data_IF_151210774771
#
_entry.id   IF_151210774771
#
_cell.length_a   1.000
_cell.length_b   1.000
_cell.length_c   1.000
_cell.angle_alpha   90.00
_cell.angle_beta   90.00
_cell.angle_gamma   90.00
#
_symmetry.space_group_name_H-M   'P 1'
#
loop_
_entity.id
_entity.type
_entity.pdbx_description
1 polymer ?
#
# COMPACT_ATOMS: atom_id res chain seq x y z
N UNK A 1 24.71 9.25 13.64
CA UNK A 1 24.50 7.87 13.14
C UNK A 1 23.06 6.91 14.46
N UNK A 2 23.59 7.26 15.37
CA UNK A 2 22.91 6.46 16.14
C UNK A 2 21.34 6.87 17.59
N UNK A 3 21.46 8.38 16.85
CA UNK A 3 20.17 9.07 17.16
C UNK A 3 18.88 8.51 16.61
N UNK A 4 19.42 9.35 15.62
CA UNK A 4 18.34 8.84 14.39
C UNK A 4 17.54 7.20 13.99
N UNK A 5 18.49 6.42 14.04
CA UNK A 5 17.85 5.11 14.29
C UNK A 5 17.02 4.68 15.45
N UNK A 6 17.68 5.22 16.73
CA UNK A 6 17.42 5.07 17.56
C UNK A 6 15.25 5.84 17.98
N UNK A 7 15.51 6.80 17.38
CA UNK A 7 14.02 7.51 17.11
C UNK A 7 13.41 6.85 15.99
N UNK A 8 13.89 6.42 15.02
CA UNK A 8 12.55 5.54 13.79
C UNK A 8 12.42 4.34 14.87
N UNK A 9 13.23 3.68 15.79
CA UNK A 9 12.85 2.23 16.05
C UNK A 9 11.63 2.35 17.10
N UNK A 10 11.74 3.87 17.77
CA UNK A 10 10.77 3.86 18.91
C UNK A 10 9.27 3.87 18.49
N UNK A 11 9.29 3.97 16.60
CA UNK A 11 7.69 4.21 16.39
C UNK A 11 7.62 2.71 16.00
N UNK A 12 8.04 1.29 15.93
CA UNK A 12 7.61 0.24 15.89
C UNK A 12 6.68 -0.17 16.65
N UNK A 13 6.85 0.33 17.76
CA UNK A 13 5.75 -0.20 19.00
C UNK A 13 4.22 0.39 18.43
N UNK A 14 4.33 1.45 17.75
CA UNK A 14 2.99 1.59 16.69
C UNK A 14 2.18 1.22 15.77
N UNK A 15 2.89 0.02 15.56
CA UNK A 15 2.50 -0.95 14.49
C UNK A 15 1.83 -2.39 15.23
N UNK A 16 0.81 -1.59 16.05
CA UNK A 16 0.01 -2.97 17.21
C UNK A 16 -0.33 -3.77 16.55
N UNK A 17 -1.72 -2.88 15.62
CA UNK A 17 -2.26 -4.03 14.85
C UNK A 17 -1.82 -5.49 13.79
N UNK A 18 -0.58 -4.74 13.25
CA UNK A 18 0.09 -6.68 12.74
C UNK A 18 0.65 -7.40 13.82
N UNK A 19 0.58 -8.59 13.98
CA UNK A 19 1.02 -9.51 14.92
C UNK A 19 2.04 -9.73 14.40
N UNK A 20 3.05 -10.15 15.49
CA UNK A 20 4.68 -10.43 14.95
C UNK A 20 4.67 -12.16 13.93
N UNK A 21 4.02 -12.61 14.05
CA UNK A 21 3.74 -13.91 12.93
C UNK A 21 3.70 -13.31 11.68
N UNK A 22 2.93 -12.60 11.10
CA UNK A 22 2.48 -11.57 10.15
C UNK A 22 3.95 -10.49 9.49
N UNK A 23 4.96 -10.60 10.26
CA UNK A 23 6.44 -9.94 10.25
C UNK A 23 7.40 -10.68 10.26
N UNK A 24 7.17 -11.83 10.63
CA UNK A 24 8.19 -12.96 10.02
C UNK A 24 8.03 -13.71 11.03
N UNK A 25 8.01 -13.57 12.46
CA UNK A 25 8.67 -14.03 13.53
C UNK A 25 8.04 -15.57 14.21
N UNK A 26 8.71 -16.49 14.21
CA UNK A 26 8.44 -18.21 14.41
C UNK A 26 7.72 -18.20 15.44
N UNK A 27 6.47 -18.74 15.79
CA UNK A 27 6.10 -18.92 16.99
C UNK A 27 6.88 -20.26 17.53
N UNK A 28 7.27 -21.31 16.78
CA UNK A 28 7.39 -22.33 17.03
C UNK A 28 8.76 -22.55 16.65
N UNK A 29 9.54 -21.19 17.00
CA UNK A 29 11.18 -21.32 17.01
C UNK A 29 11.95 -21.73 18.48
N UNK A 30 12.69 -22.83 18.44
CA UNK A 30 12.99 -23.40 19.97
C UNK A 30 14.18 -22.83 20.42
N UNK A 31 15.17 -21.90 19.22
CA UNK A 31 16.38 -21.41 19.68
C UNK A 31 15.99 -19.73 20.57
N UNK A 32 16.44 -19.20 21.49
CA UNK A 32 16.15 -18.25 21.97
C UNK A 32 16.68 -17.31 21.36
N UNK A 33 18.54 -17.28 20.69
CA UNK A 33 19.00 -16.46 19.61
C UNK A 33 18.53 -15.65 18.85
N UNK A 34 18.07 -16.80 18.16
CA UNK A 34 17.16 -17.11 16.66
C UNK A 34 16.01 -15.98 16.39
N UNK A 35 15.18 -16.53 17.94
CA UNK A 35 13.72 -15.89 17.92
C UNK A 35 14.21 -13.96 18.54
N UNK A 36 15.28 -13.96 19.23
CA UNK A 36 15.81 -12.89 19.15
C UNK A 36 16.09 -11.87 18.06
N UNK A 37 16.45 -12.61 17.32
CA UNK A 37 17.01 -11.97 16.01
C UNK A 37 15.31 -11.82 15.46
N UNK A 38 14.91 -12.51 15.16
CA UNK A 38 13.59 -12.13 14.47
C UNK A 38 12.98 -10.94 14.41
N UNK A 39 12.40 -11.09 15.88
CA UNK A 39 11.77 -10.16 16.78
C UNK A 39 12.75 -8.90 16.69
N UNK A 40 13.86 -8.40 16.65
CA UNK A 40 14.42 -7.18 16.29
C UNK A 40 14.05 -6.61 14.77
N UNK A 41 14.45 -7.72 14.14
CA UNK A 41 14.09 -7.64 12.40
C UNK A 41 12.20 -7.18 12.32
N UNK A 42 11.64 -8.25 13.16
CA UNK A 42 9.51 -7.33 13.09
C UNK A 42 9.71 -6.28 13.79
N UNK A 43 10.45 -5.94 14.74
CA UNK A 43 10.47 -4.39 15.10
C UNK A 43 10.80 -3.76 14.25
N UNK A 44 11.86 -3.62 13.57
CA UNK A 44 12.30 -2.33 12.38
C UNK A 44 11.47 -2.77 11.04
N UNK A 45 11.12 -3.75 10.81
CA UNK A 45 9.62 -3.39 10.09
C UNK A 45 8.80 -3.14 10.46
N UNK A 46 7.92 -3.15 11.65
CA UNK A 46 7.08 -2.17 12.03
C UNK A 46 7.41 -0.54 12.13
N UNK A 47 8.34 -0.12 12.61
CA UNK A 47 9.03 0.91 12.44
C UNK A 47 9.21 1.59 11.24
N UNK A 48 9.79 0.51 9.94
CA UNK A 48 9.49 1.17 8.20
C UNK A 48 8.21 1.22 8.36
N UNK A 49 7.40 0.34 8.32
CA UNK A 49 5.97 0.22 7.58
C UNK A 49 4.93 1.36 8.56
N UNK A 50 5.41 1.73 9.77
CA UNK A 50 5.01 3.20 10.66
C UNK A 50 5.10 4.73 9.69
N UNK A 51 6.25 4.22 9.39
CA UNK A 51 7.25 5.94 8.82
C UNK A 51 6.58 6.09 7.24
N UNK A 52 6.72 4.87 6.28
CA UNK A 52 5.97 4.39 5.56
C UNK A 52 4.79 4.91 4.93
N UNK A 53 3.92 4.70 5.77
CA UNK A 53 2.36 4.84 5.86
C UNK A 53 2.06 6.09 5.88
N UNK A 54 3.01 7.11 7.30
CA UNK A 54 3.39 8.60 7.18
C UNK A 54 3.06 9.17 5.68
N UNK A 55 4.56 9.16 5.38
CA UNK A 55 5.08 9.53 3.83
C UNK A 55 3.97 9.19 2.86
N UNK A 56 3.43 8.16 2.55
CA UNK A 56 2.71 7.85 1.51
C UNK A 56 1.35 8.66 1.76
N UNK A 57 0.79 8.55 2.93
CA UNK A 57 -0.25 9.63 3.22
C UNK A 57 0.01 11.13 3.08
N UNK A 58 1.16 12.18 3.60
CA UNK A 58 1.75 13.14 2.53
C UNK A 58 1.72 13.33 1.41
N UNK A 59 2.77 12.20 1.09
CA UNK A 59 2.76 12.47 -0.35
C UNK A 59 1.13 12.46 -1.46
N UNK A 60 0.45 11.65 -0.62
CA UNK A 60 -0.98 11.42 -1.60
C UNK A 60 -1.45 13.30 -1.26
N UNK A 61 -1.42 13.77 0.01
CA UNK A 61 -2.25 14.99 0.00
C UNK A 61 -1.26 16.07 -1.01
N UNK A 62 0.18 16.25 -1.11
CA UNK A 62 1.04 16.81 -2.21
C UNK A 62 0.66 16.47 -3.33
N UNK A 63 0.31 15.17 -4.52
CA UNK A 63 -0.30 14.71 -4.92
C UNK A 63 -1.24 15.62 -5.26
N UNK A 64 -2.75 15.39 -4.46
CA UNK A 64 -4.12 16.16 -4.09
C UNK A 64 -3.85 17.57 -4.76
N UNK A 65 -2.84 18.30 -3.90
CA UNK A 65 -2.69 19.66 -4.44
C UNK A 65 -2.21 20.17 -5.43
N UNK A 66 -1.19 19.41 -5.97
CA UNK A 66 -0.46 19.76 -7.24
C UNK A 66 -1.55 19.67 -8.19
N UNK A 67 -2.38 18.53 -7.53
CA UNK A 67 -3.67 18.28 -9.05
C UNK A 67 -4.70 19.67 -9.14
N UNK A 68 -4.58 20.21 -7.74
CA UNK A 68 -5.85 21.43 -7.16
C UNK A 68 -4.62 22.59 -8.03
N UNK A 69 -3.68 23.00 -8.16
CA UNK A 69 -3.02 23.80 -8.60
C UNK A 69 -2.39 24.06 -10.48
N UNK A 70 -2.51 22.38 -10.68
CA UNK A 70 -2.21 22.43 -12.00
C UNK A 70 -3.42 23.10 -13.03
N UNK A 71 -2.95 23.44 -14.47
CA UNK A 71 -3.98 23.63 -15.29
C UNK A 71 -4.33 22.10 -15.80
N UNK A 72 -5.73 22.17 -16.36
CA UNK A 72 -6.83 21.11 -17.31
C UNK A 72 -5.95 20.40 -17.52
N UNK A 73 -4.51 20.98 -18.40
CA UNK A 73 -4.23 19.75 -19.16
C UNK A 73 -2.91 19.01 -19.19
N UNK A 74 -2.46 19.42 -17.87
CA UNK A 74 -0.52 18.68 -17.74
C UNK A 74 -1.07 17.67 -17.05
N UNK A 75 -0.70 16.79 -17.38
CA UNK A 75 -0.40 15.39 -16.88
C UNK A 75 0.57 14.76 -15.97
N UNK A 76 0.20 15.48 -14.29
CA UNK A 76 1.17 15.14 -12.97
C UNK A 76 1.36 13.54 -13.30
N UNK A 77 1.84 12.86 -14.01
CA UNK A 77 2.05 11.42 -13.84
C UNK A 77 3.46 11.00 -13.45
N UNK A 78 3.84 11.93 -14.07
CA UNK A 78 6.07 12.20 -14.00
C UNK A 78 6.50 13.05 -12.39
N UNK A 79 5.47 13.70 -12.02
CA UNK A 79 5.80 14.65 -11.02
C UNK A 79 5.25 14.27 -9.60
N UNK A 80 4.10 13.49 -9.47
CA UNK A 80 3.56 13.18 -8.52
C UNK A 80 4.70 12.26 -7.54
N UNK A 81 4.56 12.56 -5.82
CA UNK A 81 5.12 12.05 -4.64
C UNK A 81 4.99 10.60 -4.73
N UNK A 82 3.50 10.05 -5.05
CA UNK A 82 3.02 8.89 -4.98
C UNK A 82 2.36 7.85 -5.87
N UNK A 83 1.35 9.10 -6.87
CA UNK A 83 1.34 8.42 -8.26
C UNK A 83 1.69 7.77 -8.89
N UNK A 84 3.44 8.22 -8.75
CA UNK A 84 4.14 7.52 -9.94
C UNK A 84 4.18 5.78 -9.41
N UNK A 85 4.44 5.62 -8.23
CA UNK A 85 3.92 3.96 -7.59
C UNK A 85 2.97 3.11 -8.16
N UNK A 86 2.12 3.88 -8.72
CA UNK A 86 0.63 3.40 -9.26
C UNK A 86 0.86 2.80 -10.69
N UNK A 87 0.28 1.70 -10.85
CA UNK A 87 0.21 1.28 -12.61
C UNK A 87 0.07 2.49 -13.41
N UNK A 88 1.01 2.77 -14.26
CA UNK A 88 1.39 3.85 -14.99
C UNK A 88 0.45 3.83 -16.46
N UNK A 89 -0.51 2.65 -16.56
CA UNK A 89 -0.42 2.75 -17.87
C UNK A 89 -1.83 3.48 -17.46
N UNK A 90 -3.06 3.80 -15.45
CA UNK A 90 -3.85 4.23 -15.97
C UNK A 90 -3.06 5.60 -15.46
N UNK A 91 -2.15 6.01 -15.71
CA UNK A 91 -1.76 7.27 -14.97
C UNK A 91 -2.95 8.70 -15.77
N UNK A 92 -3.24 8.38 -16.84
CA UNK A 92 -3.91 9.68 -17.43
C UNK A 92 -5.84 9.50 -16.95
N UNK A 93 -5.86 8.52 -16.20
CA UNK A 93 -7.15 8.60 -15.04
C UNK A 93 -7.20 8.79 -14.05
N UNK A 94 -6.15 9.46 -12.96
CA UNK A 94 -5.73 9.45 -12.10
C UNK A 94 -5.55 11.48 -11.52
N UNK A 95 -7.48 11.59 -11.62
CA UNK A 95 -7.75 12.83 -11.41
C UNK A 95 -8.23 12.87 -9.66
N UNK A 96 -8.55 14.35 -9.80
CA UNK A 96 -8.84 14.89 -8.40
C UNK A 96 -9.75 13.82 -7.11
N UNK A 97 -10.51 13.70 -7.91
CA UNK A 97 -11.40 12.34 -7.28
C UNK A 97 -11.13 11.17 -7.18
N UNK A 98 -10.26 10.54 -7.94
CA UNK A 98 -9.63 9.33 -7.65
C UNK A 98 -8.42 9.54 -6.51
N UNK A 99 -7.66 10.29 -6.47
CA UNK A 99 -6.33 10.78 -5.05
C UNK A 99 -7.67 11.25 -3.75
N UNK A 100 -9.10 11.76 -4.01
CA UNK A 100 -9.65 11.28 -2.32
C UNK A 100 -9.72 10.29 -2.10
N UNK A 101 -10.32 9.69 -3.00
CA UNK A 101 -10.92 8.02 -2.92
C UNK A 101 -9.31 7.68 -2.41
N UNK A 102 -8.47 7.82 -3.22
CA UNK A 102 -7.06 6.65 -2.95
C UNK A 102 -6.47 7.23 -1.23
N UNK A 103 -6.67 8.62 -0.59
CA UNK A 103 -6.55 9.31 0.61
C UNK A 103 -7.50 7.80 1.71
N UNK A 104 -8.79 8.18 1.29
CA UNK A 104 -10.04 7.74 1.98
C UNK A 104 -9.50 6.08 1.55
N UNK A 105 -8.93 5.71 1.29
CA UNK A 105 -8.67 4.11 1.25
C UNK A 105 -7.33 3.82 1.82
N UNK A 106 -6.28 4.63 2.02
CA UNK A 106 -5.05 4.72 2.52
C UNK A 106 -5.88 4.66 4.15
N UNK A 107 -6.19 5.96 4.12
CA UNK A 107 -6.70 5.76 5.60
C UNK A 107 -7.78 5.37 6.62
N UNK A 108 -7.97 4.26 5.57
CA UNK A 108 -8.78 2.94 5.86
C UNK A 108 -7.90 2.12 6.46
N UNK A 109 -6.82 1.40 5.09
CA UNK A 109 -6.44 0.25 5.62
C UNK A 109 -4.99 0.83 6.72
N UNK A 110 -4.32 1.85 6.48
CA UNK A 110 -3.26 2.46 7.58
C UNK A 110 -3.65 2.32 9.33
N UNK A 111 -5.26 3.08 9.03
CA UNK A 111 -5.69 2.26 10.58
C UNK A 111 -5.32 1.33 10.75
N UNK A 112 -5.40 0.06 9.90
CA UNK A 112 -5.21 -1.17 10.76
C UNK A 112 -3.88 -1.74 11.01
N UNK A 113 -2.66 -0.80 10.48
CA UNK A 113 -1.58 -0.77 11.29
C UNK A 113 -1.33 -0.89 12.80
N UNK A 114 -2.19 0.08 13.25
CA UNK A 114 -2.50 0.58 14.64
C UNK A 114 -2.92 0.21 15.62
N UNK A 115 -4.38 -0.42 14.94
CA UNK A 115 -5.52 -1.13 15.92
C UNK A 115 -5.63 -2.46 15.01
N UNK A 116 -6.19 -3.24 13.97
CA UNK A 116 -6.26 -4.70 14.32
C UNK A 116 -6.07 -4.90 12.53
N UNK A 117 -4.83 -5.67 12.58
CA UNK A 117 -4.81 -5.70 10.89
C UNK A 117 -5.98 -6.85 10.22
N UNK A 118 -6.32 -6.56 8.68
CA UNK A 118 -7.48 -7.09 8.43
C UNK A 118 -6.83 -6.93 6.93
N UNK A 119 -6.87 -8.03 6.29
CA UNK A 119 -6.62 -7.74 4.40
C UNK A 119 -7.56 -7.01 3.63
N UNK A 120 -6.58 -6.49 2.98
CA UNK A 120 -7.15 -5.44 1.78
C UNK A 120 -8.80 -5.88 1.49
N UNK A 121 -9.47 -5.10 1.55
CA UNK A 121 -11.09 -5.03 1.38
C UNK A 121 -11.19 -4.66 -0.56
N UNK A 122 -10.39 -3.89 -1.14
CA UNK A 122 -10.42 -3.78 -2.50
C UNK A 122 -8.82 -3.31 -3.26
N UNK A 123 -8.87 -3.37 -4.12
CA UNK A 123 -7.65 -3.16 -5.01
C UNK A 123 -6.72 -2.56 -4.79
N UNK A 124 -7.73 -1.22 -4.67
CA UNK A 124 -7.02 0.24 -4.61
C UNK A 124 -5.90 -0.04 -3.13
N UNK A 125 -6.77 -0.86 -1.94
CA UNK A 125 -5.77 -0.72 -0.61
C UNK A 125 -4.74 -2.33 -0.84
N UNK A 126 -5.11 -2.94 -1.94
CA UNK A 126 -3.80 -3.81 -2.19
C UNK A 126 -2.70 -3.30 -2.69
N UNK A 127 -2.81 -2.35 -4.30
CA UNK A 127 -1.77 -1.24 -4.32
C UNK A 127 -1.02 -0.51 -3.64
N UNK A 128 -1.78 0.14 -2.72
CA UNK A 128 -1.59 0.67 -1.39
C UNK A 128 -0.94 -0.13 -0.75
N UNK A 129 -0.53 -1.20 -0.08
CA UNK A 129 0.17 -2.20 0.19
C UNK A 129 1.56 -2.21 -0.28
N UNK A 130 1.22 -2.49 -2.08
CA UNK A 130 2.23 -2.75 -2.45
C UNK A 130 3.41 -1.45 -2.62
N UNK A 131 2.72 0.36 -2.46
CA UNK A 131 3.49 1.07 -2.10
C UNK A 131 4.31 1.06 -1.37
N UNK A 132 3.68 0.77 0.13
CA UNK A 132 4.05 1.03 0.97
C UNK A 132 5.57 -0.24 1.26
N UNK A 133 5.72 -1.03 0.70
CA UNK A 133 6.58 -2.03 0.45
C UNK A 133 7.71 -1.53 -0.17
N UNK A 134 7.14 -0.62 -1.83
CA UNK A 134 8.74 0.00 -2.10
C UNK A 134 9.33 0.94 -1.37
N UNK A 135 8.65 2.04 -0.17
CA UNK A 135 8.79 2.94 0.79
C UNK A 135 9.57 1.65 1.66
N UNK A 136 9.20 1.09 2.69
CA UNK A 136 9.73 0.15 3.30
C UNK A 136 11.01 0.17 2.59
N UNK A 137 11.53 -0.59 1.53
CA UNK A 137 12.96 -0.57 1.25
C UNK A 137 13.71 0.42 1.00
N UNK A 138 12.76 1.48 0.07
CA UNK A 138 13.58 2.62 0.44
C UNK A 138 14.28 2.95 2.09
N UNK A 139 13.41 3.06 2.72
CA UNK A 139 14.00 3.43 4.46
C UNK A 139 15.23 2.23 4.87
N UNK A 140 14.87 0.84 4.54
CA UNK A 140 15.85 -0.03 5.09
C UNK A 140 17.51 -0.02 3.83
N UNK A 141 17.45 0.57 3.01
CA UNK A 141 18.56 0.46 2.56
C UNK A 141 19.24 2.25 3.28
N UNK A 142 18.59 3.66 3.37
CA UNK A 142 19.07 3.97 3.69
C UNK A 142 19.30 4.22 5.11
N UNK A 143 18.73 3.43 5.81
CA UNK A 143 18.95 3.26 7.33
C UNK A 143 19.18 2.41 8.12
N UNK A 144 20.00 1.62 6.81
CA UNK A 144 20.72 -0.11 6.95
C UNK A 144 20.39 -0.48 7.84
N UNK A 145 18.41 -0.82 8.42
CA UNK A 145 17.92 -1.66 8.59
C UNK A 145 18.08 -3.15 8.66
N UNK A 146 18.45 -3.67 9.62
CA UNK A 146 18.33 -5.26 9.40
C UNK A 146 16.93 -5.84 9.28
N UNK A 147 16.59 -6.12 8.39
CA UNK A 147 15.11 -7.17 8.18
C UNK A 147 15.62 -8.63 7.75
N UNK A 148 15.15 -9.41 7.58
CA UNK A 148 15.24 -10.68 6.84
C UNK A 148 15.48 -10.68 5.64
N UNK A 149 15.99 -11.36 4.89
CA UNK A 149 16.28 -11.52 2.99
C UNK A 149 15.16 -11.47 2.20
N UNK A 150 14.38 -12.25 2.80
CA UNK A 150 12.76 -12.22 2.46
C UNK A 150 11.71 -11.72 3.16
N UNK A 151 12.11 -10.91 3.55
CA UNK A 151 11.33 -10.09 4.62
C UNK A 151 9.61 -9.56 3.75
N UNK A 152 10.11 -9.03 2.58
CA UNK A 152 9.31 -8.50 1.50
C UNK A 152 8.07 -9.78 0.78
N UNK A 153 8.70 -10.61 0.70
CA UNK A 153 8.01 -12.03 0.16
C UNK A 153 6.95 -12.81 0.98
N UNK A 154 7.61 -12.43 2.58
CA UNK A 154 6.97 -12.75 3.79
C UNK A 154 5.86 -11.80 3.79
N UNK A 155 6.11 -10.40 4.13
CA UNK A 155 4.79 -9.81 3.88
C UNK A 155 4.06 -9.71 2.86
N UNK A 156 4.38 -10.09 1.48
CA UNK A 156 3.43 -9.82 0.62
C UNK A 156 2.47 -11.20 0.84
N UNK A 157 2.62 -12.44 1.20
CA UNK A 157 2.40 -13.58 1.13
C UNK A 157 1.39 -13.30 2.57
N UNK A 158 1.75 -12.62 3.59
CA UNK A 158 0.60 -12.54 4.66
C UNK A 158 -0.43 -11.45 4.82
N UNK A 159 0.11 -10.30 4.03
CA UNK A 159 -0.81 -8.98 3.99
C UNK A 159 -1.73 -8.59 2.58
N UNK A 160 -1.35 -9.94 1.79
CA UNK A 160 -2.02 -9.23 0.00
C UNK A 160 -2.46 -10.61 -0.19
N UNK A 161 -2.30 -11.83 1.02
CA UNK A 161 -3.17 -13.32 0.44
C UNK A 161 -4.33 -13.09 -0.59
N UNK A 162 -4.24 -13.72 -1.72
CA UNK A 162 -5.15 -13.56 -2.69
C UNK A 162 -5.43 -12.56 -3.42
N UNK A 163 -4.36 -11.76 -3.21
CA UNK A 163 -4.55 -10.35 -3.92
C UNK A 163 -3.96 -10.67 -5.49
N UNK A 164 -4.72 -10.13 -6.56
CA UNK A 164 -4.23 -10.53 -8.47
C UNK A 164 -4.39 -8.85 -8.57
N UNK A 165 -3.69 -8.11 -8.16
CA UNK A 165 -3.03 -6.61 -8.81
C UNK A 165 -2.10 -6.45 -9.78
N UNK A 166 -1.27 -7.86 -9.54
CA UNK A 166 0.55 -7.59 -10.26
C UNK A 166 0.06 -7.58 -11.69
N UNK A 167 -1.09 -7.98 -12.22
CA UNK A 167 -1.48 -7.79 -13.98
C UNK A 167 -1.71 -6.06 -13.98
N UNK A 168 -2.36 -5.43 -13.45
CA UNK A 168 -2.11 -3.88 -14.03
C UNK A 168 -0.77 -3.52 -13.87
N UNK A 169 -0.01 -4.00 -13.46
CA UNK A 169 1.40 -3.57 -13.73
C UNK A 169 2.31 -3.68 -14.87
N UNK A 170 1.86 -5.17 -15.64
CA UNK A 170 2.27 -5.33 -16.63
C UNK A 170 2.28 -4.82 -18.31
N UNK A 171 3.36 -4.00 -18.91
CA UNK A 171 3.10 -3.31 -19.79
C UNK A 171 2.26 -4.04 -20.68
N UNK A 172 1.27 -3.86 -21.55
CA UNK A 172 0.46 -4.12 -22.72
C UNK A 172 1.37 -4.94 -23.71
N UNK A 173 1.18 -6.40 -23.77
CA UNK A 173 2.05 -6.84 -24.98
C UNK A 173 1.36 -6.31 -26.03
N UNK A 174 1.20 -6.01 -26.31
CA UNK A 174 0.64 -5.03 -27.78
C UNK A 174 0.21 -3.99 -27.87
N UNK A 175 1.61 -3.22 -28.28
CA UNK A 175 0.78 -1.94 -29.24
C UNK A 175 1.05 -2.83 -30.60
N UNK A 176 -0.12 -3.27 -31.12
CA UNK A 176 -0.59 -4.57 -32.43
C UNK A 176 -2.00 -4.47 -32.03
N UNK A 177 -2.79 -3.77 -32.40
CA UNK A 177 -3.85 -3.95 -32.33
C UNK A 177 -4.67 -5.03 -32.67
N UNK A 178 -5.45 -6.18 -31.05
CA UNK A 178 -6.72 -7.13 -31.43
C UNK A 178 -6.46 -7.36 -30.17
N UNK A 179 -7.71 -7.52 -29.49
CA UNK A 179 -8.41 -8.53 -28.83
C UNK A 179 -8.38 -8.26 -27.63
N UNK A 180 -9.23 -7.70 -27.01
CA UNK A 180 -9.95 -7.25 -25.54
C UNK A 180 -10.57 -8.95 -25.02
N UNK A 181 -9.69 -9.40 -23.95
CA UNK A 181 -10.24 -10.38 -23.23
C UNK A 181 -9.45 -10.96 -22.34
N UNK A 182 -8.85 -11.39 -21.00
CA UNK A 182 -10.37 -10.79 -19.90
C UNK A 182 -9.50 -11.36 -18.66
N UNK A 183 -10.01 -10.36 -17.45
CA UNK A 183 -10.12 -10.42 -16.06
C UNK A 183 -10.37 -9.59 -15.75
N UNK A 184 -11.17 -9.13 -14.34
CA UNK A 184 -11.75 -8.54 -13.00
C UNK A 184 -11.68 -7.47 -13.06
N UNK A 185 -10.24 -6.62 -13.72
CA UNK A 185 -9.49 -5.94 -13.33
C UNK A 185 -10.40 -4.76 -14.32
N UNK A 186 -12.09 -4.50 -14.00
CA UNK A 186 -12.39 -3.63 -14.57
C UNK A 186 -11.74 -2.00 -14.82
N UNK A 187 -12.45 -0.91 -15.58
CA UNK A 187 -11.87 0.59 -15.18
C UNK A 187 -11.61 0.51 -14.14
N UNK A 188 -10.73 1.75 -13.93
CA UNK A 188 -10.11 2.03 -12.34
C UNK A 188 -11.40 2.46 -11.26
N UNK A 189 -12.79 2.45 -11.41
CA UNK A 189 -13.86 2.63 -10.48
C UNK A 189 -13.84 1.57 -10.12
N UNK A 190 -13.69 0.78 -10.63
CA UNK A 190 -13.43 -1.65 -9.78
C UNK A 190 -12.57 -1.35 -8.84
N UNK A 191 -11.41 -0.33 -8.59
CA UNK A 191 -10.53 -0.44 -7.79
C UNK A 191 -10.98 0.08 -6.64
N UNK A 192 -12.10 0.89 -6.26
CA UNK A 192 -12.53 1.26 -5.43
C UNK A 192 -14.09 0.85 -4.80
N UNK A 193 -14.09 -0.75 -5.65
CA UNK A 193 -15.40 -1.74 -5.17
C UNK A 193 -15.20 -2.30 -4.19
N UNK A 194 -15.85 -2.73 -3.10
CA UNK A 194 -15.30 -3.96 -2.35
C UNK A 194 -15.39 -5.23 -2.87
N UNK A 195 -13.97 -6.18 -2.43
CA UNK A 195 -14.45 -7.33 -2.36
C UNK A 195 -15.60 -8.04 -1.91
N UNK A 196 -16.02 -9.28 -2.33
CA UNK A 196 -17.11 -10.06 -1.51
C UNK A 196 -17.36 -10.02 -0.40
N UNK A 197 -18.49 -9.80 0.47
CA UNK A 197 -18.49 -9.72 2.25
C UNK A 197 -17.84 -8.58 2.78
N UNK A 198 -17.10 -7.83 2.19
CA UNK A 198 -16.02 -6.40 2.18
C UNK A 198 -16.86 -5.18 1.96
N UNK A 199 -16.50 -4.37 3.26
CA UNK A 199 -17.43 -3.30 3.57
C UNK A 199 -15.80 -2.14 3.46
N UNK A 200 -16.36 -0.51 2.69
CA UNK A 200 -15.64 0.11 2.57
C UNK A 200 -16.27 1.47 3.75
N UNK A 201 -15.54 2.50 3.55
CA UNK A 201 -15.82 3.65 3.93
C UNK A 201 -16.98 4.58 3.35
N UNK A 202 -18.11 5.19 3.37
CA UNK A 202 -18.92 4.91 2.92
C UNK A 202 -18.77 6.62 1.59
N UNK A 203 -17.27 7.05 1.96
CA UNK A 203 -17.11 7.87 1.00
C UNK A 203 -16.96 7.44 -0.55
N UNK A 204 -16.65 5.98 -1.14
CA UNK A 204 -16.35 5.22 -2.09
C UNK A 204 -17.94 5.01 -2.94
N UNK A 205 -19.20 5.78 -1.94
CA UNK A 205 -20.29 5.29 -2.57
C UNK A 205 -21.35 5.93 -3.39
N UNK A 206 -20.87 6.01 -4.68
CA UNK A 206 -22.10 7.01 -5.12
C UNK A 206 -23.54 6.66 -4.92
N UNK A 207 -24.11 7.67 -4.49
CA UNK A 207 -25.72 7.53 -4.43
C UNK A 207 -26.12 6.79 -5.35
N UNK A 208 -26.13 7.12 -6.79
CA UNK A 208 -27.08 6.58 -7.78
C UNK A 208 -26.24 5.16 -7.80
N UNK A 209 -25.62 4.73 -7.16
CA UNK A 209 -25.35 3.00 -6.67
C UNK A 209 -26.69 2.13 -5.82
N UNK A 210 -27.15 3.24 -5.03
CA UNK A 210 -28.19 2.88 -4.23
C UNK A 210 -29.73 2.41 -4.62
N UNK A 211 -29.66 2.64 -5.86
CA UNK A 211 -31.09 2.48 -7.01
C UNK A 211 -31.31 1.31 -7.31
N UNK A 212 -30.07 0.47 -7.46
CA UNK A 212 -30.19 -0.58 -8.39
C UNK A 212 -30.26 -1.80 -7.32
N UNK A 213 -30.38 -2.13 -6.03
CA UNK A 213 -30.19 -2.84 -5.00
C UNK A 213 -31.73 -3.76 -4.15
#
# INVERSE_FOLDING_TARGET
>A
MGETTTTFMHTARRVSGIPPELLGVDPEEGDPVARAVQQRQADALSAALWVASSYVMDGLFEDLAGRSMADPGVSLTTDGTILPFLPRRFAHEYDFRFIQKLIVAAADLFARLTREWSPPDCVAQELLIRVLFDHVQFYKDTYGLDLADDWRSTLARELLAGADHDHLYRPDASDNGAGRRSGTAGTLDNWFEPFDGKRLPPYFETLESRECR
#
